data_IF_542731045653
#
_entry.id   IF_542731045653
#
_cell.length_a   1.000
_cell.length_b   1.000
_cell.length_c   1.000
_cell.angle_alpha   90.00
_cell.angle_beta   90.00
_cell.angle_gamma   90.00
#
_symmetry.space_group_name_H-M   'P 1'
#
loop_
_entity.id
_entity.type
_entity.pdbx_description
1 polymer ?
#
# COMPACT_ATOMS: atom_id res chain seq x y z
N UNK A 1 17.83 1.19 7.58
CA UNK A 1 17.64 0.02 6.32
C UNK A 1 16.73 -1.60 7.36
N UNK A 2 16.69 -2.60 6.76
CA UNK A 2 16.18 -3.66 7.00
C UNK A 2 17.47 -4.60 6.66
N UNK A 3 17.95 -5.32 7.50
CA UNK A 3 18.46 -6.78 7.31
C UNK A 3 17.57 -7.86 7.53
N UNK A 4 18.07 -9.07 6.85
CA UNK A 4 17.46 -10.43 6.66
C UNK A 4 18.55 -11.47 8.05
N UNK A 5 17.90 -12.60 8.03
CA UNK A 5 18.66 -13.16 9.23
C UNK A 5 20.04 -13.72 9.32
N UNK A 6 20.48 -13.47 8.09
CA UNK A 6 22.07 -13.52 7.19
C UNK A 6 22.82 -12.32 7.72
N UNK A 7 22.35 -11.16 7.98
CA UNK A 7 23.03 -9.84 7.86
C UNK A 7 22.75 -9.14 7.21
N UNK A 8 22.09 -9.74 5.43
CA UNK A 8 22.32 -8.77 4.26
C UNK A 8 21.09 -8.28 4.47
N UNK A 9 21.38 -7.12 3.59
CA UNK A 9 19.82 -6.26 3.18
C UNK A 9 18.71 -7.34 2.95
N UNK A 10 17.72 -6.89 3.62
CA UNK A 10 16.06 -7.49 3.05
C UNK A 10 15.87 -7.01 1.61
N UNK A 11 15.55 -8.54 1.03
CA UNK A 11 15.09 -8.54 -0.14
C UNK A 11 13.76 -8.08 -0.58
N UNK A 12 12.86 -7.73 -1.44
CA UNK A 12 11.98 -7.91 -2.36
C UNK A 12 10.74 -9.14 -1.72
N UNK A 13 11.29 -10.07 -2.12
CA UNK A 13 10.86 -11.81 -2.07
C UNK A 13 11.00 -11.79 -0.53
N UNK A 14 11.65 -11.67 0.77
CA UNK A 14 11.64 -11.54 1.70
C UNK A 14 10.89 -10.58 2.66
N UNK A 15 10.89 -9.53 2.40
CA UNK A 15 9.46 -8.51 2.40
C UNK A 15 8.62 -9.74 2.04
N UNK A 16 8.13 -10.00 0.97
CA UNK A 16 6.84 -10.79 0.52
C UNK A 16 6.60 -11.72 1.53
N UNK A 17 7.36 -12.54 1.67
CA UNK A 17 7.51 -13.67 2.94
C UNK A 17 6.89 -13.41 4.27
N UNK A 18 7.60 -12.11 4.62
CA UNK A 18 7.26 -11.65 5.77
C UNK A 18 5.92 -11.32 6.49
N UNK A 19 5.49 -10.46 4.87
CA UNK A 19 3.54 -9.77 5.10
C UNK A 19 2.61 -11.38 4.80
N UNK A 20 3.39 -11.98 4.10
CA UNK A 20 2.72 -13.26 4.45
C UNK A 20 2.29 -13.94 5.39
N UNK A 21 3.40 -14.26 6.31
CA UNK A 21 3.73 -14.78 7.64
C UNK A 21 2.59 -14.06 8.79
N UNK A 22 2.64 -12.52 8.41
CA UNK A 22 1.92 -11.71 9.27
C UNK A 22 0.56 -11.83 8.90
N UNK A 23 0.12 -12.13 7.74
CA UNK A 23 -1.32 -12.07 7.45
C UNK A 23 -2.01 -13.12 7.87
N UNK A 24 -1.30 -14.27 7.87
CA UNK A 24 -1.71 -15.60 8.33
C UNK A 24 -2.03 -15.57 10.05
N UNK A 25 -0.93 -15.50 10.31
CA UNK A 25 -0.67 -14.84 11.86
C UNK A 25 -2.16 -13.59 12.43
N UNK A 26 -2.60 -12.85 11.56
CA UNK A 26 -3.77 -11.99 12.02
C UNK A 26 -4.46 -12.88 11.15
N UNK A 27 -5.12 -14.00 11.38
CA UNK A 27 -5.82 -14.24 10.35
C UNK A 27 -6.77 -13.85 8.51
N UNK A 28 -5.92 -13.29 8.36
CA UNK A 28 -7.00 -12.01 7.27
C UNK A 28 -6.63 -13.82 6.06
N UNK A 29 -7.79 -13.70 5.70
CA UNK A 29 -7.74 -14.70 4.17
C UNK A 29 -7.68 -13.76 2.88
N UNK A 30 -7.03 -13.98 2.55
CA UNK A 30 -6.85 -13.35 0.78
C UNK A 30 -5.32 -13.48 0.54
N UNK A 31 -5.06 -12.73 -0.64
CA UNK A 31 -4.29 -12.45 -1.07
C UNK A 31 -3.49 -10.87 -0.49
N UNK A 32 -2.59 -11.12 0.65
CA UNK A 32 -1.97 -10.02 1.33
C UNK A 32 -0.45 -9.46 0.56
N UNK A 33 -0.19 -8.79 0.29
CA UNK A 33 1.10 -7.99 -0.41
C UNK A 33 1.48 -6.94 -0.08
N UNK A 34 2.92 -6.88 0.02
CA UNK A 34 3.18 -5.44 0.02
C UNK A 34 3.00 -4.21 -0.57
N UNK A 35 2.29 -4.41 -2.06
CA UNK A 35 1.34 -3.52 -2.33
C UNK A 35 0.09 -3.33 -2.00
N UNK A 36 -0.54 -4.72 -1.33
CA UNK A 36 -1.90 -4.66 -1.15
C UNK A 36 -1.59 -3.46 -0.11
N UNK A 37 -1.00 -3.47 1.19
CA UNK A 37 -0.77 -2.87 2.25
C UNK A 37 -0.77 -1.32 1.98
N UNK A 38 0.44 -0.61 0.63
CA UNK A 38 0.38 0.39 0.57
C UNK A 38 -1.01 0.95 0.09
N UNK A 39 -1.81 0.08 -0.82
CA UNK A 39 -2.87 0.76 -1.27
C UNK A 39 -4.06 0.95 -0.24
N UNK A 40 -4.12 0.19 0.39
CA UNK A 40 -5.00 0.35 1.59
C UNK A 40 -4.58 1.67 2.88
N UNK A 41 -3.56 1.81 2.75
CA UNK A 41 -3.23 3.24 2.88
C UNK A 41 -3.52 4.25 2.81
N UNK A 42 -2.82 4.20 1.57
CA UNK A 42 -3.24 5.46 0.34
C UNK A 42 -5.02 5.63 0.39
N UNK A 43 -5.61 4.61 0.16
CA UNK A 43 -7.07 4.53 0.29
C UNK A 43 -7.94 5.43 1.59
N UNK A 44 -7.17 4.85 3.03
CA UNK A 44 -7.46 5.21 4.39
C UNK A 44 -6.99 6.98 4.35
N UNK A 45 -5.89 7.39 3.52
CA UNK A 45 -5.71 8.70 3.87
C UNK A 45 -6.23 9.74 3.13
N UNK A 46 -6.85 9.32 1.77
CA UNK A 46 -8.27 9.65 1.28
C UNK A 46 -9.48 10.18 1.74
N UNK A 47 -9.95 8.93 2.71
CA UNK A 47 -10.79 8.64 3.05
C UNK A 47 -10.91 9.21 3.91
N UNK A 48 -9.95 10.13 4.65
CA UNK A 48 -9.86 10.97 5.81
C UNK A 48 -9.70 12.48 5.56
N UNK A 49 -9.86 12.61 4.32
CA UNK A 49 -9.61 13.88 3.41
C UNK A 49 -8.83 14.55 3.00
N UNK A 50 -7.40 13.23 3.68
CA UNK A 50 -5.79 14.58 3.51
C UNK A 50 -5.88 14.19 1.86
N UNK A 51 -4.99 15.44 1.09
CA UNK A 51 -5.15 15.68 0.26
C UNK A 51 -4.45 15.13 -0.71
N UNK A 52 -4.82 14.43 -2.30
CA UNK A 52 -4.28 13.75 -3.06
C UNK A 52 -2.62 14.08 -3.25
N UNK A 53 -2.48 15.43 -3.13
CA UNK A 53 -1.09 16.14 -3.42
C UNK A 53 -0.11 15.41 -2.15
N UNK A 54 -0.49 15.42 -0.92
CA UNK A 54 -0.23 14.93 0.31
C UNK A 54 0.21 13.09 0.65
N UNK A 55 -0.95 12.80 -0.13
CA UNK A 55 -0.99 10.87 -0.10
C UNK A 55 0.25 10.50 -1.69
N UNK A 56 0.78 11.93 -2.33
CA UNK A 56 1.29 11.01 -3.43
C UNK A 56 2.81 11.26 -2.94
N UNK A 57 2.87 12.69 -2.23
CA UNK A 57 4.29 12.86 -1.54
C UNK A 57 4.20 11.63 -0.55
N UNK A 58 3.37 11.25 0.45
CA UNK A 58 3.83 10.42 1.75
C UNK A 58 4.14 8.70 0.89
N UNK A 59 3.73 8.62 -0.48
CA UNK A 59 3.90 7.43 -1.09
C UNK A 59 5.35 7.76 -1.74
N UNK A 60 6.13 8.19 -1.94
CA UNK A 60 7.62 8.88 -2.42
C UNK A 60 7.26 8.73 -4.10
N UNK A 61 6.56 9.10 -4.69
CA UNK A 61 5.25 9.70 -5.98
C UNK A 61 6.03 10.82 -6.15
N UNK A 62 6.92 11.45 -7.04
CA UNK A 62 7.15 12.23 -7.59
C UNK A 62 6.84 12.49 -8.86
N UNK A 63 6.21 11.23 -9.76
CA UNK A 63 5.63 11.68 -11.38
C UNK A 63 4.07 11.81 -11.07
N UNK A 64 2.98 12.51 -11.68
CA UNK A 64 1.87 12.60 -11.27
C UNK A 64 1.47 11.51 -12.11
N UNK A 65 2.07 10.21 -12.69
CA UNK A 65 1.25 9.14 -13.26
C UNK A 65 1.14 7.99 -12.42
N UNK A 66 1.73 7.76 -11.22
CA UNK A 66 1.50 6.19 -10.80
C UNK A 66 0.23 5.85 -10.00
N UNK A 67 -0.74 6.91 -10.04
CA UNK A 67 -1.76 6.36 -9.23
C UNK A 67 -2.63 6.52 -10.41
N UNK A 68 -3.37 5.87 -11.03
CA UNK A 68 -4.88 5.90 -11.64
C UNK A 68 -5.63 5.61 -10.71
N UNK A 69 -6.27 6.40 -9.80
CA UNK A 69 -7.28 7.11 -8.69
C UNK A 69 -8.32 6.48 -9.96
N UNK A 70 -9.11 5.52 -9.49
CA UNK A 70 -10.08 5.28 -10.06
C UNK A 70 -11.57 6.01 -9.10
N UNK A 71 -11.37 7.35 -9.14
CA UNK A 71 -12.57 7.85 -9.42
C UNK A 71 -13.34 7.65 -10.24
N UNK A 72 -14.31 5.87 -9.72
CA UNK A 72 -15.92 6.21 -10.24
C UNK A 72 -16.41 6.87 -9.84
N UNK A 73 -16.89 8.21 -10.08
CA UNK A 73 -17.89 8.87 -9.50
C UNK A 73 -19.24 8.28 -9.71
N UNK A 74 -19.62 7.97 -8.16
CA UNK A 74 -20.79 7.66 -7.60
C UNK A 74 -21.86 8.56 -7.84
N UNK A 75 -22.62 8.11 -9.59
CA UNK A 75 -23.60 9.03 -10.09
C UNK A 75 -24.48 9.32 -8.99
N UNK A 76 -24.62 10.94 -9.21
CA UNK A 76 -25.20 11.96 -8.61
C UNK A 76 -26.84 12.08 -9.55
N UNK A 77 -27.74 11.08 -9.49
CA UNK A 77 -29.13 11.10 -9.82
C UNK A 77 -29.62 12.43 -9.56
N UNK A 78 -29.95 12.82 -10.57
CA UNK A 78 -31.10 14.42 -10.80
C UNK A 78 -32.04 14.05 -11.68
#
# INVERSE_FOLDING_TARGET
LFLNQRGKGLTRQGLWLVVKRWAAAAGIQGSLSPHTLRHTRARDLLQRGVNRREVQRFLGLSSPNAIRIHTRNVTRDE
#
